data_IF_874855740547
#
_entry.id   IF_874855740547
#
_cell.length_a   1.000
_cell.length_b   1.000
_cell.length_c   1.000
_cell.angle_alpha   90.00
_cell.angle_beta   90.00
_cell.angle_gamma   90.00
#
_symmetry.space_group_name_H-M   'P 1'
#
loop_
_entity.id
_entity.type
_entity.pdbx_description
1 polymer ?
#
# COMPACT_ATOMS: atom_id res chain seq x y z
N UNK A 1 19.00 14.27 23.29
CA UNK A 1 19.84 14.97 22.65
C UNK A 1 19.37 13.69 21.28
N UNK A 2 18.74 13.70 20.60
CA UNK A 2 19.27 13.05 19.26
C UNK A 2 19.62 13.50 18.40
N UNK A 3 20.67 12.68 17.62
CA UNK A 3 21.15 13.36 16.64
C UNK A 3 20.90 12.15 15.48
N UNK A 4 20.06 13.02 14.18
CA UNK A 4 19.94 12.12 13.20
C UNK A 4 21.16 11.78 12.32
N UNK A 5 21.17 10.38 12.36
CA UNK A 5 22.44 9.89 12.03
C UNK A 5 22.26 9.56 10.36
N UNK A 6 21.54 10.36 9.83
CA UNK A 6 21.33 9.94 8.15
C UNK A 6 21.17 11.41 7.55
N UNK A 7 22.19 11.78 6.57
CA UNK A 7 21.74 13.71 5.55
C UNK A 7 20.76 12.96 4.61
N UNK A 8 20.53 12.25 4.16
CA UNK A 8 19.31 12.45 3.42
C UNK A 8 20.48 12.29 2.01
N UNK A 9 21.10 11.98 1.74
CA UNK A 9 21.56 11.70 0.15
C UNK A 9 20.63 10.76 -0.59
N UNK A 10 19.63 11.64 -1.36
CA UNK A 10 18.88 11.56 -2.32
C UNK A 10 19.38 10.67 -3.50
N UNK A 11 18.85 9.45 -4.09
CA UNK A 11 19.26 9.19 -5.51
C UNK A 11 19.13 10.36 -6.07
N UNK A 12 20.18 10.56 -6.93
CA UNK A 12 19.80 11.86 -8.23
C UNK A 12 18.58 12.23 -8.91
N UNK A 13 17.98 13.11 -9.41
CA UNK A 13 16.78 13.25 -9.65
C UNK A 13 17.07 12.95 -11.33
N UNK A 14 16.17 11.62 -11.55
CA UNK A 14 16.25 11.10 -12.47
C UNK A 14 15.53 12.28 -14.04
N UNK A 15 16.23 12.57 -14.86
CA UNK A 15 15.65 13.51 -15.64
C UNK A 15 14.84 13.29 -16.47
N UNK A 16 13.16 13.82 -15.93
CA UNK A 16 11.93 14.01 -16.43
C UNK A 16 12.22 13.95 -17.50
N UNK A 17 11.96 12.58 -18.61
CA UNK A 17 11.68 12.63 -19.99
C UNK A 17 10.30 13.66 -20.50
N UNK A 18 10.52 14.57 -21.16
CA UNK A 18 9.63 15.03 -21.91
C UNK A 18 8.49 14.48 -22.09
N UNK A 19 7.36 15.15 -21.95
CA UNK A 19 5.92 13.83 -22.07
C UNK A 19 5.54 14.31 -23.77
N UNK A 20 5.53 12.74 -24.44
CA UNK A 20 5.05 12.84 -25.75
C UNK A 20 3.14 13.52 -25.61
N UNK A 21 3.12 14.04 -26.79
CA UNK A 21 1.94 15.44 -27.38
C UNK A 21 0.74 14.15 -27.26
N UNK A 22 0.85 12.80 -27.61
CA UNK A 22 -0.48 12.08 -27.57
C UNK A 22 -0.73 11.32 -26.41
N UNK A 23 0.27 11.59 -25.80
CA UNK A 23 -0.50 10.90 -24.22
C UNK A 23 -2.06 11.22 -23.63
N UNK A 24 -2.84 10.44 -23.38
CA UNK A 24 -4.11 10.98 -22.55
C UNK A 24 -3.64 11.74 -21.58
N UNK A 25 -4.25 12.82 -21.13
CA UNK A 25 -4.44 13.74 -20.28
C UNK A 25 -4.76 12.91 -19.01
N UNK A 26 -3.86 12.35 -18.37
CA UNK A 26 -4.09 11.99 -16.76
C UNK A 26 -4.39 13.14 -15.73
N UNK A 27 -5.10 13.16 -14.84
CA UNK A 27 -5.38 14.06 -13.61
C UNK A 27 -4.10 14.81 -13.58
N UNK A 28 -4.05 16.18 -13.38
CA UNK A 28 -3.00 16.85 -13.24
C UNK A 28 -1.90 16.93 -12.05
N UNK A 29 -2.83 16.04 -11.02
CA UNK A 29 -2.14 15.32 -9.64
C UNK A 29 -1.95 13.56 -9.74
N UNK A 30 -1.34 13.34 -10.71
CA UNK A 30 -1.14 12.46 -11.07
C UNK A 30 0.25 12.04 -12.39
N UNK A 31 1.33 11.07 -12.07
CA UNK A 31 2.64 10.72 -12.54
C UNK A 31 2.12 9.71 -12.45
N UNK A 32 2.95 9.05 -14.36
CA UNK A 32 3.31 7.47 -14.63
C UNK A 32 4.95 7.74 -14.60
N UNK A 33 5.34 6.51 -13.70
CA UNK A 33 6.87 6.07 -14.04
C UNK A 33 7.38 6.10 -15.60
N UNK A 34 6.10 4.94 -16.21
CA UNK A 34 6.61 4.99 -17.66
C UNK A 34 5.52 5.20 -18.64
N UNK A 35 5.65 6.29 -19.54
CA UNK A 35 4.51 6.66 -20.61
C UNK A 35 3.94 5.85 -21.40
N UNK A 36 4.87 4.59 -21.85
CA UNK A 36 4.14 4.15 -22.25
C UNK A 36 2.84 3.61 -21.68
N UNK A 37 2.94 3.68 -20.28
CA UNK A 37 1.63 2.93 -19.41
C UNK A 37 0.09 3.74 -19.36
N UNK A 38 0.69 5.40 -19.98
CA UNK A 38 -0.40 6.22 -19.41
C UNK A 38 -1.79 5.83 -20.21
N UNK A 39 -1.41 5.68 -21.35
CA UNK A 39 -3.28 5.25 -21.87
C UNK A 39 -3.82 4.41 -20.98
N UNK A 40 -3.11 2.90 -20.96
CA UNK A 40 -3.80 1.92 -19.74
C UNK A 40 -4.41 2.53 -18.79
N UNK A 41 -3.73 3.40 -17.91
CA UNK A 41 -4.18 3.72 -16.25
C UNK A 41 -5.42 5.23 -16.65
N UNK A 42 -5.17 6.17 -18.17
CA UNK A 42 -6.04 6.69 -18.00
C UNK A 42 -7.58 6.35 -18.30
N UNK A 43 -7.43 5.03 -19.11
CA UNK A 43 -8.69 4.14 -19.03
C UNK A 43 -9.49 3.55 -17.65
N UNK A 44 -8.53 2.92 -17.52
CA UNK A 44 -8.97 2.41 -15.49
C UNK A 44 -9.40 3.68 -14.69
N UNK A 45 -8.84 4.57 -15.17
CA UNK A 45 -9.41 5.83 -14.73
C UNK A 45 -10.70 6.62 -15.09
N UNK A 46 -11.03 6.48 -16.32
CA UNK A 46 -12.64 7.00 -16.89
C UNK A 46 -13.30 5.91 -16.94
N UNK A 47 -12.88 4.62 -16.54
CA UNK A 47 -13.92 3.62 -15.95
C UNK A 47 -14.13 3.70 -14.28
N UNK A 48 -13.42 3.53 -13.87
CA UNK A 48 -13.67 4.68 -12.35
C UNK A 48 -14.24 5.35 -11.98
N UNK A 49 -14.61 6.58 -13.16
CA UNK A 49 -15.19 7.34 -12.54
C UNK A 49 -16.78 7.37 -13.81
N UNK A 50 -16.88 5.91 -13.93
CA UNK A 50 -18.19 5.31 -14.23
C UNK A 50 -19.17 4.96 -12.81
N UNK A 51 -18.74 4.88 -12.00
CA UNK A 51 -19.24 4.51 -11.11
C UNK A 51 -19.11 5.39 -9.69
N UNK A 52 -20.83 6.03 -9.33
CA UNK A 52 -20.41 6.87 -7.80
C UNK A 52 -19.56 6.58 -6.78
N UNK A 53 -19.17 5.39 -6.47
CA UNK A 53 -17.99 5.27 -5.56
C UNK A 53 -16.55 5.24 -5.75
N UNK A 54 -16.02 5.25 -7.38
CA UNK A 54 -14.88 5.69 -8.18
C UNK A 54 -15.12 7.30 -8.30
N UNK A 55 -15.74 8.24 -8.54
CA UNK A 55 -16.09 9.26 -8.51
C UNK A 55 -15.96 9.96 -6.96
N UNK A 56 -16.56 9.66 -6.10
CA UNK A 56 -16.57 9.84 -4.31
C UNK A 56 -15.00 9.77 -4.15
N UNK A 57 -14.05 8.85 -4.34
CA UNK A 57 -12.77 8.10 -4.05
C UNK A 57 -11.89 9.09 -4.90
N UNK A 58 -12.01 9.54 -6.28
CA UNK A 58 -11.32 10.38 -6.97
C UNK A 58 -11.25 12.11 -6.49
N UNK A 59 -12.87 12.10 -5.93
CA UNK A 59 -12.85 13.84 -5.63
C UNK A 59 -12.19 13.76 -4.16
N UNK A 60 -12.00 12.94 -3.52
CA UNK A 60 -11.40 12.78 -2.41
C UNK A 60 -9.74 12.97 -2.58
N UNK A 61 -9.26 12.21 -3.25
CA UNK A 61 -8.18 11.96 -3.44
C UNK A 61 -7.60 13.35 -4.05
N UNK A 62 -8.41 14.34 -5.03
CA UNK A 62 -7.70 15.29 -5.37
C UNK A 62 -7.83 16.49 -4.43
N UNK A 63 -8.78 16.34 -3.39
CA UNK A 63 -8.55 17.65 -2.54
C UNK A 63 -7.88 17.35 -1.14
N UNK A 64 -7.25 16.20 -1.28
CA UNK A 64 -6.49 15.47 -0.39
C UNK A 64 -4.64 15.58 -1.13
N UNK A 65 -4.61 15.53 -2.57
CA UNK A 65 -3.57 16.09 -2.86
C UNK A 65 -3.16 17.44 -3.13
N UNK A 66 -4.14 18.03 -3.37
CA UNK A 66 -4.17 19.38 -3.71
C UNK A 66 -3.53 20.87 -2.03
N UNK A 67 -3.38 19.87 -1.40
CA UNK A 67 -2.72 20.23 -0.01
C UNK A 67 -1.52 20.12 -0.05
N UNK A 68 -0.75 18.44 -0.80
CA UNK A 68 0.51 17.92 -0.97
C UNK A 68 1.42 18.20 -1.47
N UNK A 69 1.14 19.70 -2.63
CA UNK A 69 2.24 19.65 -3.51
C UNK A 69 2.57 18.61 -4.18
N UNK A 70 2.48 17.93 -4.32
CA UNK A 70 3.67 16.71 -4.73
C UNK A 70 2.18 15.64 -5.54
N UNK A 71 2.25 15.41 -6.86
CA UNK A 71 1.32 14.37 -7.58
C UNK A 71 1.65 12.78 -6.83
N UNK A 72 0.39 11.82 -7.02
CA UNK A 72 0.48 10.55 -6.78
C UNK A 72 1.38 9.99 -7.99
N UNK A 73 1.96 9.32 -7.79
CA UNK A 73 2.88 8.33 -8.53
C UNK A 73 1.98 6.91 -9.17
N UNK A 74 1.83 6.23 -9.99
CA UNK A 74 1.63 4.92 -10.69
C UNK A 74 2.92 4.30 -10.83
N UNK A 75 2.91 3.35 -10.92
CA UNK A 75 3.87 2.51 -12.12
C UNK A 75 3.63 1.07 -12.05
N UNK A 76 3.33 0.36 -13.27
CA UNK A 76 3.06 -0.66 -13.53
C UNK A 76 4.59 -1.88 -13.54
N UNK A 77 3.99 -2.63 -12.56
CA UNK A 77 5.28 -3.56 -12.09
C UNK A 77 5.17 -5.36 -12.37
N UNK A 78 5.76 -6.22 -13.04
CA UNK A 78 5.85 -7.61 -12.62
C UNK A 78 6.01 -8.01 -11.94
N UNK A 79 4.70 -7.96 -10.88
CA UNK A 79 4.46 -8.60 -9.02
C UNK A 79 4.01 -9.94 -9.57
N UNK A 80 4.53 -11.26 -8.97
CA UNK A 80 4.22 -12.20 -8.48
C UNK A 80 2.88 -12.93 -7.51
N UNK A 81 2.71 -11.73 -6.70
CA UNK A 81 1.19 -12.11 -5.35
C UNK A 81 0.24 -11.29 -5.60
N UNK A 82 0.39 -9.98 -6.06
CA UNK A 82 -0.53 -8.72 -5.82
C UNK A 82 -1.23 -8.50 -7.04
N UNK A 83 -1.80 -8.01 -7.57
CA UNK A 83 -2.80 -7.25 -8.53
C UNK A 83 -2.38 -5.95 -8.42
N UNK A 84 -2.37 -5.05 -7.41
CA UNK A 84 -2.31 -3.80 -7.30
C UNK A 84 -1.57 -3.77 -5.46
N UNK A 85 -0.57 -2.64 -5.28
CA UNK A 85 -0.66 -2.12 -4.05
C UNK A 85 -0.15 -0.64 -3.68
N UNK A 86 -0.55 -0.15 -2.51
CA UNK A 86 -0.18 1.01 -2.21
C UNK A 86 1.52 1.10 -1.50
N UNK A 87 2.75 1.18 -1.61
CA UNK A 87 4.01 1.34 -1.27
C UNK A 87 3.73 2.57 -0.16
N UNK A 88 3.84 1.99 1.30
CA UNK A 88 3.29 3.14 2.48
C UNK A 88 4.59 3.41 2.71
N UNK A 89 5.65 3.54 1.77
CA UNK A 89 7.16 4.60 1.93
C UNK A 89 7.30 5.24 1.03
N UNK A 90 7.00 4.80 0.04
CA UNK A 90 7.34 5.69 -0.95
C UNK A 90 6.24 6.34 -1.88
N UNK A 91 4.62 6.25 -1.38
CA UNK A 91 3.66 6.66 -2.00
C UNK A 91 3.74 6.47 -2.94
N UNK A 92 3.90 5.45 -3.68
CA UNK A 92 4.02 5.34 -5.51
C UNK A 92 2.46 3.86 -5.60
N UNK A 93 1.85 3.95 -6.43
CA UNK A 93 0.35 2.77 -6.15
C UNK A 93 0.99 2.28 -7.25
N UNK A 94 1.55 0.71 -6.98
CA UNK A 94 1.89 -0.09 -7.95
C UNK A 94 0.89 -1.23 -8.60
N UNK A 95 0.75 -1.15 -9.92
CA UNK A 95 -0.25 -1.63 -10.34
C UNK A 95 0.28 -3.32 -11.06
N UNK A 96 -0.03 -4.09 -10.92
CA UNK A 96 0.78 -5.51 -11.98
C UNK A 96 0.14 -5.40 -13.54
N UNK A 97 1.54 -5.51 -13.96
CA UNK A 97 1.47 -5.70 -15.65
C UNK A 97 0.38 -6.32 -16.21
N UNK A 98 -0.32 -7.13 -15.26
CA UNK A 98 -1.55 -8.01 -15.95
C UNK A 98 -2.94 -6.87 -15.92
N UNK A 99 -3.14 -6.14 -15.54
CA UNK A 99 -3.89 -5.52 -15.66
C UNK A 99 -3.99 -4.16 -17.03
N UNK A 100 -2.50 -3.88 -17.56
CA UNK A 100 -2.48 -3.58 -18.80
C UNK A 100 -3.13 -4.38 -20.12
N UNK A 101 -3.85 -5.98 -20.00
CA UNK A 101 -4.07 -6.44 -20.46
C UNK A 101 -5.74 -6.65 -20.54
N UNK A 102 -6.25 -6.32 -19.26
CA UNK A 102 -7.33 -6.53 -18.33
C UNK A 102 -8.46 -5.48 -19.35
N UNK A 103 -9.72 -5.53 -19.13
CA UNK A 103 -10.87 -4.68 -19.55
C UNK A 103 -10.73 -3.39 -18.66
N UNK A 104 -10.69 -2.28 -18.98
CA UNK A 104 -10.40 -1.30 -17.80
C UNK A 104 -11.71 -1.30 -16.60
N UNK A 105 -12.79 -1.39 -17.30
CA UNK A 105 -14.11 -1.80 -16.49
C UNK A 105 -14.05 -2.58 -15.63
N UNK A 106 -12.87 -3.98 -15.40
CA UNK A 106 -12.33 -5.07 -14.43
C UNK A 106 -11.70 -4.15 -13.32
N UNK A 107 -10.67 -3.42 -14.39
CA UNK A 107 -9.39 -3.39 -13.32
C UNK A 107 -9.46 -1.45 -12.62
N UNK A 108 -11.06 -1.23 -12.71
CA UNK A 108 -11.40 -0.16 -12.03
C UNK A 108 -11.23 -0.09 -10.26
N UNK A 109 -12.54 -1.43 -9.57
CA UNK A 109 -12.41 -1.83 -8.40
C UNK A 109 -11.34 -1.75 -8.16
N UNK A 110 -10.10 -2.40 -8.53
CA UNK A 110 -9.09 -2.60 -7.78
C UNK A 110 -8.17 -1.19 -7.83
N UNK A 111 -8.09 -0.64 -8.63
CA UNK A 111 -7.69 0.71 -8.52
C UNK A 111 -8.35 1.66 -7.83
N UNK A 112 -9.54 1.36 -7.46
CA UNK A 112 -10.26 2.05 -6.31
C UNK A 112 -9.92 1.52 -5.16
N UNK A 113 -9.44 0.29 -4.51
CA UNK A 113 -9.01 -0.32 -3.46
C UNK A 113 -7.87 0.49 -3.04
N UNK A 114 -6.95 0.23 -3.99
CA UNK A 114 -5.84 0.87 -3.93
C UNK A 114 -5.70 2.46 -3.29
N UNK A 115 -6.60 3.19 -4.42
CA UNK A 115 -6.77 4.45 -4.25
C UNK A 115 -7.40 4.57 -2.41
N UNK A 116 -7.95 3.87 -1.87
CA UNK A 116 -8.61 3.74 -0.77
C UNK A 116 -7.45 3.58 0.60
N UNK A 117 -6.70 2.93 -0.15
CA UNK A 117 -5.21 3.36 1.16
C UNK A 117 -4.70 4.38 1.37
N UNK A 118 -4.02 5.13 0.05
CA UNK A 118 -3.86 6.54 -0.04
C UNK A 118 -4.37 7.55 0.45
N UNK A 119 -5.94 7.26 0.73
CA UNK A 119 -6.94 8.13 1.57
C UNK A 119 -7.02 7.68 2.93
N UNK A 120 -6.69 6.29 3.35
CA UNK A 120 -6.70 6.15 4.54
C UNK A 120 -4.96 6.38 5.07
N UNK A 121 -4.38 6.27 4.43
CA UNK A 121 -2.89 7.08 4.83
C UNK A 121 -2.82 7.90 5.46
N UNK A 122 -3.65 9.36 5.01
CA UNK A 122 -3.33 10.62 5.26
C UNK A 122 -4.21 10.58 6.61
N UNK A 123 -5.30 9.79 6.89
CA UNK A 123 -6.37 10.05 7.93
C UNK A 123 -5.16 9.34 9.65
N UNK A 124 -4.18 9.24 9.49
CA UNK A 124 -3.31 8.80 10.48
C UNK A 124 -4.03 7.78 11.20
N UNK A 125 -4.57 6.83 10.40
CA UNK A 125 -4.80 5.29 11.36
C UNK A 125 -3.55 4.17 11.21
N UNK A 126 -4.14 3.62 12.12
CA UNK A 126 -2.90 2.53 12.71
C UNK A 126 -2.43 1.12 10.90
N UNK A 127 -1.27 1.64 10.10
CA UNK A 127 -0.83 0.88 9.24
C UNK A 127 -1.41 -0.82 9.29
N UNK A 128 -1.33 -1.64 10.11
CA UNK A 128 -1.81 -2.94 10.60
C UNK A 128 -3.36 -3.28 11.03
N UNK A 129 -3.95 -2.09 11.03
CA UNK A 129 -5.58 -2.58 11.20
C UNK A 129 -6.55 -3.47 10.04
N UNK A 130 -6.67 -4.08 10.42
CA UNK A 130 -7.38 -5.22 9.53
C UNK A 130 -9.10 -4.33 9.11
N UNK A 131 -9.28 -2.98 9.91
CA UNK A 131 -10.26 -2.17 8.96
C UNK A 131 -10.15 -1.07 7.86
N UNK A 132 -9.02 -1.09 7.76
CA UNK A 132 -8.97 -0.35 6.56
C UNK A 132 -8.90 -1.27 5.55
N UNK A 133 -8.64 -2.64 5.38
CA UNK A 133 -8.82 -4.03 4.62
C UNK A 133 -10.09 -4.09 4.28
N UNK A 134 -10.59 -4.30 5.37
CA UNK A 134 -12.00 -3.98 5.17
C UNK A 134 -12.99 -2.95 4.68
N UNK A 135 -12.51 -1.86 5.02
CA UNK A 135 -12.66 -0.52 4.57
C UNK A 135 -12.90 -0.85 2.61
N UNK A 136 -11.34 -1.15 2.12
CA UNK A 136 -10.96 -0.94 0.87
C UNK A 136 -11.58 -2.51 0.64
N UNK A 137 -11.89 -3.29 0.41
CA UNK A 137 -12.63 -4.55 0.07
C UNK A 137 -14.20 -4.16 -0.24
N UNK A 138 -14.95 -3.48 0.93
CA UNK A 138 -16.19 -2.70 0.65
C UNK A 138 -16.34 -2.18 -0.28
N UNK A 139 -15.64 -0.56 -0.73
CA UNK A 139 -15.66 -0.02 -1.18
C UNK A 139 -15.26 -0.69 -2.58
N UNK A 140 -14.53 -1.86 -2.97
CA UNK A 140 -14.35 -2.35 -3.99
C UNK A 140 -15.43 -3.10 -4.52
N UNK A 141 -15.90 -3.96 -3.66
CA UNK A 141 -16.83 -4.48 -3.68
C UNK A 141 -18.99 -3.66 -4.23
N UNK A 142 -18.62 -1.84 -3.99
CA UNK A 142 -19.32 -1.23 -4.10
C UNK A 142 -19.52 -1.51 -5.42
N UNK A 143 -18.08 -0.39 -5.87
CA UNK A 143 -17.71 0.20 -7.15
C UNK A 143 -18.19 -1.06 -8.14
N UNK A 144 -17.71 -2.58 -7.74
CA UNK A 144 -17.91 -3.56 -8.86
C UNK A 144 -19.18 -3.90 -9.22
N UNK A 145 -19.89 -3.60 -8.22
CA UNK A 145 -21.73 -3.96 -8.58
C UNK A 145 -22.25 -2.04 -9.54
N UNK A 146 -21.73 -1.44 -8.97
CA UNK A 146 -21.76 -0.02 -9.92
C UNK A 146 -21.64 0.04 -11.40
N UNK A 147 -20.52 -0.47 -11.41
CA UNK A 147 -19.79 -1.21 -12.68
C UNK A 147 -20.41 -2.69 -13.73
N UNK A 148 -21.29 -2.93 -13.03
CA UNK A 148 -21.90 -4.31 -13.52
C UNK A 148 -20.14 -5.45 -13.91
N UNK A 149 -19.42 -4.99 -13.16
CA UNK A 149 -18.39 -6.35 -13.31
C UNK A 149 -18.18 -7.81 -12.30
N UNK A 150 -18.77 -8.84 -13.60
CA UNK A 150 -19.06 -10.02 -13.19
C UNK A 150 -16.88 -10.47 -12.92
N UNK A 151 -16.86 -11.40 -11.85
CA UNK A 151 -15.64 -12.08 -11.45
C UNK A 151 -15.24 -13.19 -11.61
N UNK A 152 -14.23 -13.90 -12.91
CA UNK A 152 -14.62 -15.04 -13.64
C UNK A 152 -14.28 -16.39 -12.29
N UNK A 153 -14.48 -17.58 -12.48
CA UNK A 153 -14.06 -18.69 -11.88
C UNK A 153 -12.69 -18.61 -11.52
N UNK A 154 -12.20 -18.87 -10.38
CA UNK A 154 -11.01 -18.74 -9.59
C UNK A 154 -10.29 -17.26 -9.22
N UNK A 155 -10.98 -16.19 -9.63
CA UNK A 155 -10.85 -14.64 -9.11
C UNK A 155 -10.74 -14.93 -8.05
N UNK A 156 -10.04 -14.14 -7.18
CA UNK A 156 -10.35 -13.83 -5.71
C UNK A 156 -11.22 -12.78 -5.30
N UNK A 157 -11.61 -12.11 -6.63
CA UNK A 157 -12.73 -11.26 -5.98
C UNK A 157 -14.05 -11.33 -6.25
N UNK A 158 -14.05 -12.74 -7.13
CA UNK A 158 -15.21 -13.59 -6.91
C UNK A 158 -15.66 -14.35 -6.16
N UNK A 159 -14.96 -15.12 -5.11
CA UNK A 159 -14.95 -15.37 -3.97
C UNK A 159 -15.05 -14.52 -2.75
N UNK A 160 -14.67 -13.33 -2.66
CA UNK A 160 -14.64 -11.98 -2.19
C UNK A 160 -16.55 -11.76 -2.16
N UNK A 161 -17.23 -11.54 -3.82
CA UNK A 161 -18.64 -11.54 -3.65
C UNK A 161 -18.99 -12.58 -3.22
N UNK A 162 -18.95 -13.94 -3.64
CA UNK A 162 -19.58 -14.72 -3.37
C UNK A 162 -19.78 -14.62 -1.42
N UNK A 163 -18.73 -14.70 -1.10
CA UNK A 163 -18.53 -14.45 0.72
C UNK A 163 -19.16 -13.49 1.43
N UNK A 164 -19.31 -12.42 0.39
CA UNK A 164 -20.20 -10.98 0.74
C UNK A 164 -21.41 -11.01 1.23
N UNK A 165 -22.01 -11.84 0.07
CA UNK A 165 -23.36 -12.36 -0.26
C UNK A 165 -24.24 -13.10 0.72
N UNK A 166 -23.20 -14.23 1.27
CA UNK A 166 -23.69 -14.98 2.58
C UNK A 166 -23.98 -14.33 3.89
N UNK A 167 -23.50 -14.81 4.76
CA UNK A 167 -23.25 -14.34 6.47
C UNK A 167 -22.32 -12.96 6.53
N UNK A 168 -22.62 -12.11 6.85
CA UNK A 168 -21.76 -10.62 6.85
C UNK A 168 -20.47 -11.33 8.04
N UNK A 169 -20.54 -11.67 8.83
CA UNK A 169 -19.85 -11.62 10.21
C UNK A 169 -18.45 -12.84 9.74
N UNK A 170 -19.23 -13.70 8.82
CA UNK A 170 -18.41 -15.03 8.26
C UNK A 170 -17.65 -14.68 6.97
N UNK A 171 -18.21 -13.74 6.53
CA UNK A 171 -17.09 -13.43 5.44
C UNK A 171 -16.14 -11.83 5.63
N UNK A 172 -17.00 -11.28 7.28
CA UNK A 172 -15.38 -10.67 7.65
C UNK A 172 -14.08 -11.53 8.61
N UNK A 173 -14.73 -12.95 8.76
CA UNK A 173 -13.78 -13.94 9.47
C UNK A 173 -13.09 -14.50 8.35
N UNK A 174 -13.69 -14.81 7.34
CA UNK A 174 -12.96 -15.40 6.54
C UNK A 174 -11.91 -14.43 5.61
N UNK A 175 -12.35 -13.22 5.34
CA UNK A 175 -11.37 -12.38 5.17
C UNK A 175 -10.21 -11.59 5.54
N UNK A 176 -10.47 -11.49 6.88
CA UNK A 176 -9.49 -11.97 8.02
C UNK A 176 -8.61 -13.03 7.64
N UNK A 177 -8.85 -14.15 7.76
CA UNK A 177 -8.12 -15.26 7.85
C UNK A 177 -7.28 -15.69 6.26
N UNK A 178 -7.74 -14.67 5.25
CA UNK A 178 -6.56 -14.56 3.95
C UNK A 178 -5.09 -14.71 4.40
N UNK A 179 -4.76 -14.85 3.49
CA UNK A 179 -2.69 -14.93 3.95
C UNK A 179 -2.56 -13.75 3.98
N UNK A 180 -2.97 -12.63 3.46
CA UNK A 180 -2.46 -11.35 4.00
C UNK A 180 -2.49 -10.40 5.00
N UNK A 181 -4.09 -11.17 5.85
CA UNK A 181 -4.89 -10.30 6.30
C UNK A 181 -4.59 -10.56 7.57
N UNK A 182 -3.96 -11.81 8.05
CA UNK A 182 -4.17 -12.78 8.76
C UNK A 182 -3.04 -12.53 9.93
N UNK A 183 -1.87 -11.32 9.75
CA UNK A 183 -1.63 -10.34 10.61
C UNK A 183 -1.86 -9.22 10.83
N UNK A 184 -2.68 -8.77 10.28
CA UNK A 184 -3.72 -7.65 11.08
C UNK A 184 -4.39 -7.54 12.28
N UNK A 185 -4.54 -6.20 12.55
CA UNK A 185 -5.22 -6.57 13.81
C UNK A 185 -6.49 -6.18 13.89
N UNK A 186 -7.38 -6.96 15.09
CA UNK A 186 -9.16 -6.52 14.38
C UNK A 186 -9.17 -5.55 15.91
N UNK A 187 -9.93 -4.45 15.73
CA UNK A 187 -10.19 -3.94 16.72
C UNK A 187 -11.66 -4.67 16.84
N UNK A 188 -12.80 -4.64 15.86
CA UNK A 188 -13.73 -5.34 15.73
C UNK A 188 -13.94 -6.76 16.24
N UNK A 189 -12.83 -7.48 16.99
CA UNK A 189 -13.09 -9.13 17.62
C UNK A 189 -11.52 -9.30 18.40
N UNK A 190 -11.22 -7.74 19.10
CA UNK A 190 -10.38 -8.10 20.13
C UNK A 190 -10.40 -6.63 21.32
N UNK A 191 -9.70 -6.68 22.09
CA UNK A 191 -9.60 -5.67 23.10
C UNK A 191 -8.79 -4.84 22.42
N UNK A 192 -8.31 -3.10 23.01
CA UNK A 192 -7.64 -2.76 22.74
C UNK A 192 -6.11 -2.76 23.31
N UNK A 193 -5.97 -3.58 24.31
CA UNK A 193 -4.88 -4.06 25.47
C UNK A 193 -3.93 -5.44 24.40
N UNK A 194 -5.13 -6.40 23.92
CA UNK A 194 -4.56 -7.41 23.07
C UNK A 194 -4.07 -6.55 21.72
N UNK A 195 -4.45 -5.80 20.97
CA UNK A 195 -4.05 -4.63 19.91
C UNK A 195 -2.69 -4.44 20.16
N UNK A 196 -2.59 -3.56 21.16
CA UNK A 196 -1.21 -2.55 21.76
C UNK A 196 -0.21 -4.12 22.39
N UNK A 197 -0.47 -5.33 22.83
CA UNK A 197 0.20 -6.22 23.26
C UNK A 197 1.07 -6.51 21.77
N UNK A 198 0.00 -7.13 20.63
CA UNK A 198 0.57 -7.56 19.71
C UNK A 198 1.52 -6.67 18.56
N UNK A 199 1.11 -5.15 18.54
CA UNK A 199 1.82 -4.05 18.05
C UNK A 199 2.85 -4.01 19.06
N UNK A 200 3.25 -4.40 19.86
CA UNK A 200 4.36 -4.17 21.07
C UNK A 200 5.56 -5.93 20.65
N UNK A 201 4.65 -6.78 19.82
CA UNK A 201 5.38 -7.96 19.38
C UNK A 201 6.10 -7.91 18.48
N UNK A 202 4.92 -6.99 17.21
CA UNK A 202 5.83 -6.45 15.98
C UNK A 202 6.92 -5.83 16.59
N UNK A 203 6.82 -4.85 17.19
CA UNK A 203 7.96 -3.59 17.35
C UNK A 203 9.14 -4.37 18.12
N UNK A 204 9.29 -5.44 18.62
CA UNK A 204 10.14 -6.14 19.12
C UNK A 204 10.79 -6.76 17.38
N UNK A 205 9.41 -7.50 17.34
CA UNK A 205 10.00 -8.46 15.63
C UNK A 205 10.78 -7.08 14.73
N UNK A 206 10.87 -5.97 14.49
CA UNK A 206 10.50 -4.85 13.77
C UNK A 206 12.25 -4.50 14.14
N UNK A 207 12.60 -4.31 15.19
CA UNK A 207 13.64 -4.03 15.79
C UNK A 207 15.11 -5.46 15.37
N UNK A 208 14.31 -6.12 16.39
CA UNK A 208 15.33 -7.50 15.14
C UNK A 208 15.96 -7.13 13.90
N UNK A 209 15.03 -7.30 12.93
CA UNK A 209 15.52 -6.76 11.86
C UNK A 209 16.01 -5.92 11.22
N UNK A 210 15.93 -4.68 12.11
CA UNK A 210 16.86 -3.86 11.61
C UNK A 210 17.95 -4.19 11.93
N UNK A 211 18.56 -4.75 13.46
CA UNK A 211 19.59 -4.85 14.03
C UNK A 211 20.46 -6.10 12.86
N UNK A 212 19.38 -6.82 12.49
CA UNK A 212 19.94 -8.08 11.29
C UNK A 212 20.47 -7.54 10.05
N UNK A 213 19.86 -6.34 9.82
CA UNK A 213 19.71 -5.60 8.38
C UNK A 213 21.07 -5.17 8.86
N UNK A 214 21.00 -3.97 9.48
CA UNK A 214 22.13 -3.01 10.03
C UNK A 214 23.54 -4.17 10.12
N UNK A 215 23.66 -5.18 10.33
CA UNK A 215 24.72 -6.71 10.88
C UNK A 215 25.14 -6.66 9.42
N UNK A 216 24.30 -6.71 8.21
CA UNK A 216 24.53 -7.29 7.45
C UNK A 216 25.01 -6.66 6.23
N UNK A 217 24.68 -4.91 6.27
CA UNK A 217 25.21 -3.75 5.91
C UNK A 217 27.00 -3.51 6.11
N UNK A 218 27.38 -3.90 7.73
CA UNK A 218 28.16 -3.70 7.85
C UNK A 218 29.24 -4.85 7.77
N UNK A 219 28.89 -5.91 7.47
CA UNK A 219 29.51 -6.89 7.26
C UNK A 219 29.95 -6.92 5.40
N UNK A 220 28.79 -6.58 4.38
CA UNK A 220 29.39 -5.81 2.91
C UNK A 220 30.02 -4.32 3.15
N UNK A 221 30.25 -3.82 4.07
CA UNK A 221 31.11 -2.88 3.54
C UNK A 221 32.50 -3.07 4.20
N UNK A 222 32.67 -3.78 5.06
CA UNK A 222 34.01 -4.73 5.89
C UNK A 222 35.01 -5.40 4.51
N UNK A 223 33.63 -6.28 3.67
CA UNK A 223 34.19 -6.69 2.83
C UNK A 223 34.39 -5.88 1.33
N UNK A 224 33.93 -4.80 1.60
CA UNK A 224 34.15 -3.88 0.00
C UNK A 224 35.67 -2.85 0.51
N UNK A 225 36.24 -2.89 1.99
CA UNK A 225 37.43 -2.30 2.42
C UNK A 225 37.91 -3.41 2.07
N UNK A 226 38.12 -4.45 2.41
CA UNK A 226 39.11 -5.99 2.25
C UNK A 226 39.22 -5.45 1.08
N UNK A 227 38.42 -5.66 -0.47
CA UNK A 227 38.62 -5.73 -1.66
C UNK A 227 39.55 -4.68 -2.22
N UNK A 228 39.66 -3.36 -1.05
CA UNK A 228 39.77 -2.46 -1.85
C UNK A 228 41.72 -2.42 -1.14
N UNK A 229 41.71 -2.70 -0.19
CA UNK A 229 43.54 -3.27 0.62
C UNK A 229 43.68 -3.97 -0.33
N UNK A 230 43.01 -5.25 -0.60
CA UNK A 230 43.63 -6.23 -1.56
C UNK A 230 44.10 -5.98 -3.57
N UNK A 231 43.63 -4.00 -3.44
CA UNK A 231 43.64 -3.25 -4.68
C UNK A 231 42.76 -3.90 -6.44
N UNK A 232 41.63 -4.45 -5.90
CA UNK A 232 40.43 -4.89 -6.63
C UNK A 232 40.42 -4.24 -7.76
N UNK A 233 40.37 -4.47 -9.26
CA UNK A 233 40.16 -3.59 -9.84
C UNK A 233 38.57 -2.74 -9.65
N UNK A 234 38.50 -1.50 -10.12
CA UNK A 234 37.51 -0.38 -9.95
C UNK A 234 36.23 -0.82 -10.34
N UNK A 235 36.37 -1.60 -11.71
CA UNK A 235 35.21 -2.26 -12.01
C UNK A 235 34.18 -3.23 -11.20
N UNK A 236 34.90 -4.02 -10.33
CA UNK A 236 34.16 -5.03 -9.52
C UNK A 236 34.31 -4.30 -8.25
N UNK A 237 34.78 -3.36 -7.73
CA UNK A 237 34.46 -2.48 -6.85
C UNK A 237 32.74 -1.91 -6.80
N UNK A 238 32.99 -1.90 -8.07
CA UNK A 238 31.71 -0.90 -8.46
C UNK A 238 30.30 -2.00 -8.49
N UNK A 239 30.70 -3.10 -9.11
CA UNK A 239 29.66 -4.32 -9.16
C UNK A 239 29.22 -4.88 -7.75
N UNK A 240 30.47 -4.95 -7.02
CA UNK A 240 30.17 -5.39 -5.31
C UNK A 240 29.37 -4.68 -4.95
N UNK A 241 29.62 -3.30 -5.25
CA UNK A 241 28.11 -1.89 -4.61
C UNK A 241 27.37 -2.14 -4.94
N UNK A 242 27.04 -2.03 -6.16
CA UNK A 242 25.61 -2.28 -6.71
C UNK A 242 24.55 -3.64 -6.43
N UNK A 243 25.74 -4.80 -6.30
CA UNK A 243 24.94 -6.01 -6.82
C UNK A 243 24.43 -6.45 -4.92
N UNK A 244 25.93 -6.23 -4.05
CA UNK A 244 25.38 -6.06 -2.62
C UNK A 244 25.18 -5.46 -1.16
N UNK A 245 25.97 -4.45 -1.64
CA UNK A 245 26.20 -3.22 -0.38
C UNK A 245 24.48 -2.39 -0.84
N UNK A 246 24.69 -1.80 -1.58
CA UNK A 246 23.16 -1.30 -2.49
C UNK A 246 22.03 -1.95 -1.83
N UNK A 247 21.45 -3.00 -2.47
CA UNK A 247 20.80 -3.87 -1.71
C UNK A 247 20.55 -4.32 -0.61
N UNK A 248 21.92 -4.47 -0.01
CA UNK A 248 22.11 -4.57 2.24
C UNK A 248 21.27 -3.19 2.83
N UNK A 249 21.35 -2.18 2.13
CA UNK A 249 21.01 -0.71 2.72
C UNK A 249 19.95 -0.49 1.94
N UNK A 250 19.36 -1.30 1.25
CA UNK A 250 17.83 -0.97 1.11
C UNK A 250 16.44 -1.94 1.61
N UNK A 251 17.97 -2.77 2.20
CA UNK A 251 16.70 -3.93 3.30
C UNK A 251 17.11 -3.08 4.42
N UNK A 252 17.64 -2.15 4.83
CA UNK A 252 18.32 -1.55 6.17
C UNK A 252 16.85 -0.63 6.30
N UNK A 253 16.62 0.43 4.65
CA UNK A 253 15.97 0.98 4.97
C UNK A 253 14.65 0.66 5.10
N UNK A 254 14.06 -0.46 4.18
CA UNK A 254 12.61 -1.19 4.53
C UNK A 254 12.32 -1.69 5.90
N UNK A 255 13.42 -2.14 6.82
CA UNK A 255 13.45 -2.42 8.15
C UNK A 255 13.20 -1.27 8.99
N UNK A 256 13.79 -0.07 8.74
CA UNK A 256 13.47 1.14 9.47
C UNK A 256 12.66 1.26 9.64
N UNK A 257 11.88 1.60 8.19
CA UNK A 257 10.65 2.40 7.64
C UNK A 257 9.06 1.42 8.63
N UNK A 258 9.62 0.20 8.31
CA UNK A 258 8.85 -0.70 9.28
C UNK A 258 8.68 -0.67 10.84
N UNK A 259 9.53 -0.43 11.09
CA UNK A 259 10.00 0.02 12.68
C UNK A 259 9.16 1.24 12.73
N UNK A 260 9.93 1.95 12.46
CA UNK A 260 9.17 3.52 12.45
C UNK A 260 7.56 3.71 12.37
N UNK A 261 6.51 3.06 11.24
CA UNK A 261 5.42 2.74 11.73
C UNK A 261 5.05 1.98 12.33
N UNK A 262 5.26 1.09 12.89
CA UNK A 262 4.96 -0.02 14.44
C UNK A 262 4.89 1.10 15.01
N UNK A 263 6.22 2.19 15.68
CA UNK A 263 6.23 2.62 16.27
C UNK A 263 5.17 4.02 16.70
N UNK A 264 4.82 4.31 15.53
CA UNK A 264 4.44 5.35 15.09
C UNK A 264 2.52 5.09 15.51
N UNK A 265 2.14 3.54 15.46
CA UNK A 265 1.43 2.63 15.51
C UNK A 265 1.06 3.01 16.86
N UNK A 266 1.91 2.33 17.95
CA UNK A 266 1.65 2.22 19.20
C UNK A 266 1.61 3.81 19.46
N UNK A 267 2.43 4.66 19.48
CA UNK A 267 1.87 6.20 20.10
C UNK A 267 0.45 6.27 19.73
N UNK A 268 0.13 5.93 18.33
CA UNK A 268 -1.56 6.77 18.22
C UNK A 268 -2.46 5.79 18.71
N UNK A 269 -2.24 4.34 19.12
CA UNK A 269 -3.18 3.79 19.49
C UNK A 269 -3.11 3.73 21.66
N UNK A 270 -1.99 4.11 21.77
CA UNK A 270 -1.85 4.70 23.23
C UNK A 270 -2.10 6.10 23.66
N UNK A 271 -2.67 7.08 22.93
CA UNK A 271 -3.26 8.33 23.20
C UNK A 271 -4.42 7.89 23.32
N UNK A 272 -5.41 8.58 23.85
CA UNK A 272 -7.02 8.47 24.19
C UNK A 272 -7.18 8.58 22.98
N UNK A 273 -7.28 9.95 22.42
CA UNK A 273 -7.71 10.70 21.38
C UNK A 273 -7.18 10.05 19.89
N UNK A 274 -5.90 9.52 19.58
CA UNK A 274 -5.52 8.32 18.32
C UNK A 274 -6.53 7.20 18.92
N UNK A 275 -6.67 6.33 19.78
CA UNK A 275 -7.51 5.07 20.28
C UNK A 275 -8.80 5.65 19.43
N UNK A 276 -9.68 6.86 20.13
CA UNK A 276 -10.99 6.93 20.02
C UNK A 276 -11.53 7.43 18.39
N UNK A 277 -10.43 7.78 18.00
CA UNK A 277 -10.19 8.23 16.01
C UNK A 277 -10.22 7.00 15.43
N UNK A 278 -9.64 5.78 15.95
CA UNK A 278 -9.86 4.92 15.62
C UNK A 278 -10.55 3.69 15.48
N UNK A 279 -11.29 3.78 16.84
CA UNK A 279 -12.59 3.47 17.15
C UNK A 279 -13.84 3.27 16.62
N UNK A 280 -13.76 4.79 16.28
CA UNK A 280 -14.94 5.90 15.29
C UNK A 280 -14.65 5.46 13.73
N UNK A 281 -13.63 4.99 13.35
CA UNK A 281 -13.00 4.90 11.68
C UNK A 281 -13.61 3.24 11.89
N UNK A 282 -13.24 1.98 13.22
CA UNK A 282 -13.71 0.89 12.74
C UNK A 282 -15.39 0.42 13.00
N UNK A 283 -15.96 1.09 14.09
CA UNK A 283 -17.47 1.39 13.99
C UNK A 283 -18.02 1.99 12.69
N UNK A 284 -17.52 3.39 12.10
CA UNK A 284 -18.31 3.51 10.55
C UNK A 284 -17.84 2.21 9.69
N UNK A 285 -16.19 1.66 9.54
CA UNK A 285 -15.95 1.03 8.86
C UNK A 285 -17.40 -0.75 9.11
N UNK A 286 -17.58 -0.60 10.26
CA UNK A 286 -18.76 -1.55 10.67
C UNK A 286 -20.21 -1.41 10.17
N UNK A 287 -20.30 -0.34 10.30
CA UNK A 287 -21.35 0.24 9.95
C UNK A 287 -21.77 0.31 7.99
N UNK A 288 -20.71 0.70 7.43
CA UNK A 288 -20.71 0.91 6.35
C UNK A 288 -20.91 -0.01 5.53
N UNK A 289 -19.96 -1.99 5.77
CA UNK A 289 -20.54 -3.10 5.76
C UNK A 289 -21.88 -3.53 6.01
N UNK A 290 -22.52 -3.14 7.36
CA UNK A 290 -23.66 -3.80 7.49
C UNK A 290 -24.99 -3.12 6.37
N UNK A 291 -24.83 -1.83 5.69
CA UNK A 291 -25.56 -1.27 5.18
C UNK A 291 -25.60 -1.78 3.93
N UNK A 292 -24.49 -1.91 3.24
CA UNK A 292 -23.71 -2.28 2.36
C UNK A 292 -24.17 -4.06 1.88
N UNK A 293 -24.21 -4.90 2.99
CA UNK A 293 -24.92 -6.17 2.85
C UNK A 293 -26.30 -6.05 3.19
N UNK A 294 -26.87 -5.08 3.74
CA UNK A 294 -28.28 -5.32 3.40
C UNK A 294 -29.02 -5.07 2.01
N UNK A 295 -28.04 -4.00 1.85
CA UNK A 295 -28.14 -3.54 0.06
C UNK A 295 -28.06 -4.99 -1.43
N UNK A 296 -28.09 -5.74 -0.67
CA UNK A 296 -27.57 -7.10 -1.43
C UNK A 296 -28.13 -8.21 -1.25
N UNK A 297 -28.61 -8.36 -0.11
CA UNK A 297 -29.36 -9.04 0.21
C UNK A 297 -31.01 -8.84 -0.87
N UNK A 298 -31.57 -10.48 -1.31
CA UNK A 298 -32.45 -10.16 -2.26
C UNK A 298 -33.61 -9.63 -1.58
#
# INVERSE_FOLDING_TARGET
SHTALFDGSRPAVSAVRAEPEDVPKLYSWFRIADPAHAAALAAILEAAEGSPTGRATLTKLKGMLRSRKRPLVFEFTRQSASHAYVDWNTEIVRLGTSMLKEDPVHAAPVLIHELTHVIQKSRRLPYHAFELELEAFLVTLKSARELGVKYRRGDFMRSTQLKFAGDLDAFIDWLHAGHDQKENFRLLSGSRDEFLAKLEARLEGAARSVASAARRVARRQATLAQMKDAAYLPAALKTYRLQELEPARERLRSAQADYDTVERDLKLLRSPNGYLRYRRFADDVRAMAKRLHASWQP
#
